data_IF_585130387089
#
_entry.id   IF_585130387089
#
_cell.length_a   1.000
_cell.length_b   1.000
_cell.length_c   1.000
_cell.angle_alpha   90.00
_cell.angle_beta   90.00
_cell.angle_gamma   90.00
#
_symmetry.space_group_name_H-M   'P 1'
#
loop_
_entity.id
_entity.type
_entity.pdbx_description
1 polymer ?
#
# COMPACT_ATOMS: atom_id res chain seq x y z
N UNK A 1 9.85 21.94 7.86
CA UNK A 1 10.83 21.15 7.36
C UNK A 1 10.59 20.78 6.23
N UNK A 2 11.53 20.08 5.61
CA UNK A 2 11.78 19.24 4.32
C UNK A 2 11.00 18.23 5.10
N UNK A 3 9.60 17.79 4.50
CA UNK A 3 9.02 16.38 4.39
C UNK A 3 9.67 14.75 4.04
N UNK A 4 10.53 14.45 4.96
CA UNK A 4 11.52 13.43 4.41
C UNK A 4 10.44 12.09 4.64
N UNK A 5 10.20 11.71 3.85
CA UNK A 5 9.16 10.64 3.75
C UNK A 5 9.84 9.48 3.74
N UNK A 6 9.39 8.56 4.87
CA UNK A 6 10.17 7.23 5.73
C UNK A 6 9.38 5.81 5.02
N UNK A 7 9.18 5.38 3.90
CA UNK A 7 8.17 4.16 3.72
C UNK A 7 8.81 3.33 4.69
N UNK A 8 7.50 1.89 5.11
CA UNK A 8 7.75 0.78 6.06
C UNK A 8 8.75 -0.44 5.09
N UNK A 9 9.77 -0.61 5.74
CA UNK A 9 10.36 -1.51 5.22
C UNK A 9 10.05 -2.99 4.87
N UNK A 10 9.21 -3.24 5.66
CA UNK A 10 8.94 -4.83 5.03
C UNK A 10 7.29 -4.46 4.80
N UNK A 11 6.34 -4.93 3.84
CA UNK A 11 5.22 -4.68 3.53
C UNK A 11 4.76 -6.57 2.85
N UNK A 12 3.54 -6.26 3.11
CA UNK A 12 2.93 -8.21 2.70
C UNK A 12 2.43 -7.64 1.25
N UNK A 13 2.58 -7.67 0.03
CA UNK A 13 2.52 -7.27 -1.12
C UNK A 13 1.98 -8.32 -1.80
N UNK A 14 0.81 -7.92 -2.65
CA UNK A 14 0.85 -8.87 -4.05
C UNK A 14 1.17 -8.91 -4.92
N UNK A 15 2.05 -10.47 -5.05
CA UNK A 15 3.21 -10.41 -6.15
C UNK A 15 2.31 -10.91 -7.42
N UNK A 16 2.50 -10.24 -8.49
CA UNK A 16 1.81 -10.21 -9.60
C UNK A 16 2.31 -12.17 -10.51
N UNK A 17 3.42 -11.81 -10.15
CA UNK A 17 4.83 -13.14 -10.70
C UNK A 17 3.74 -14.61 -9.66
N UNK A 18 4.16 -14.49 -8.31
CA UNK A 18 4.08 -15.60 -7.48
C UNK A 18 2.50 -15.68 -7.27
N UNK A 19 0.99 -14.69 -7.64
CA UNK A 19 0.31 -14.77 -7.72
C UNK A 19 -1.19 -14.80 -6.79
N UNK A 20 -0.47 -14.34 -5.19
CA UNK A 20 -0.09 -14.42 -3.86
C UNK A 20 0.57 -13.16 -3.28
N UNK A 21 -0.49 -12.98 -1.88
CA UNK A 21 0.41 -11.77 -0.77
C UNK A 21 1.99 -12.42 -0.37
N UNK A 22 2.78 -11.50 -0.60
CA UNK A 22 4.20 -12.40 -0.20
C UNK A 22 4.50 -11.21 0.80
N UNK A 23 5.52 -11.71 1.50
CA UNK A 23 6.54 -10.81 2.28
C UNK A 23 7.75 -9.82 1.11
N UNK A 24 7.53 -8.78 1.44
CA UNK A 24 8.29 -8.11 0.42
C UNK A 24 9.38 -6.80 1.01
N UNK A 25 10.38 -6.74 0.79
CA UNK A 25 11.29 -5.55 1.58
C UNK A 25 12.05 -4.78 0.34
N UNK A 26 12.07 -3.28 0.84
CA UNK A 26 11.92 -2.38 0.75
C UNK A 26 13.71 -2.52 -0.34
N UNK A 27 14.08 -2.47 -0.80
CA UNK A 27 15.43 -2.53 -2.26
C UNK A 27 15.74 -1.18 -2.46
N UNK A 28 14.99 -0.28 -2.94
CA UNK A 28 15.97 1.18 -3.05
C UNK A 28 14.78 2.14 -2.61
N UNK A 29 15.36 3.59 -2.58
CA UNK A 29 14.69 4.86 -3.05
C UNK A 29 14.86 5.95 -3.36
N UNK A 30 14.39 6.23 -4.53
CA UNK A 30 14.67 6.70 -5.61
C UNK A 30 14.16 8.64 -5.31
N UNK A 31 14.93 9.58 -4.76
CA UNK A 31 14.19 10.89 -4.90
C UNK A 31 14.13 11.43 -5.97
N UNK A 32 13.31 11.82 -6.04
CA UNK A 32 12.89 13.11 -7.39
C UNK A 32 13.08 14.16 -7.49
N UNK A 33 14.24 14.66 -6.63
CA UNK A 33 14.40 16.16 -6.61
C UNK A 33 16.31 15.59 -6.44
N UNK A 34 16.79 14.82 -5.87
CA UNK A 34 17.98 14.33 -5.83
C UNK A 34 18.34 15.09 -4.39
N UNK A 35 17.56 15.39 -3.78
CA UNK A 35 18.21 15.97 -2.28
C UNK A 35 17.26 15.62 -0.98
N UNK A 36 16.27 15.15 -0.90
CA UNK A 36 15.20 14.25 0.20
C UNK A 36 14.51 13.74 -0.39
N UNK A 37 14.45 12.20 0.32
CA UNK A 37 12.89 11.54 -0.08
C UNK A 37 11.37 12.05 0.24
N UNK A 38 10.44 12.08 -0.60
CA UNK A 38 9.30 12.50 -0.37
C UNK A 38 8.51 11.66 -0.76
N UNK A 39 6.84 12.28 -0.52
CA UNK A 39 6.10 11.44 -1.38
C UNK A 39 5.80 11.32 -2.62
N UNK A 40 6.34 11.73 -3.69
CA UNK A 40 6.79 11.84 -5.06
C UNK A 40 8.18 10.89 -5.50
N UNK A 41 8.67 11.00 -4.28
CA UNK A 41 9.86 9.91 -4.43
C UNK A 41 9.07 8.37 -4.94
N UNK A 42 10.10 7.51 -5.71
CA UNK A 42 9.68 6.08 -5.98
C UNK A 42 10.41 5.03 -5.37
N UNK A 43 9.93 4.28 -4.59
CA UNK A 43 10.12 3.12 -3.62
C UNK A 43 9.90 1.85 -4.45
N UNK A 44 11.21 1.14 -4.41
CA UNK A 44 11.23 -0.01 -5.38
C UNK A 44 11.31 -1.55 -3.70
N UNK A 45 10.34 -2.41 -3.74
CA UNK A 45 10.19 -3.75 -3.15
C UNK A 45 10.30 -4.48 -3.89
N UNK A 46 10.95 -5.75 -3.38
CA UNK A 46 11.13 -7.10 -4.05
C UNK A 46 10.45 -8.14 -3.47
N UNK A 47 9.69 -8.77 -3.86
CA UNK A 47 8.91 -10.06 -3.34
C UNK A 47 10.41 -10.99 -2.93
N UNK A 48 10.38 -11.53 -1.56
CA UNK A 48 11.18 -12.50 -1.11
C UNK A 48 11.52 -13.57 -1.20
N UNK A 49 10.26 -13.87 -2.24
CA UNK A 49 9.90 -15.81 -2.61
C UNK A 49 10.68 -15.54 -4.41
N UNK A 50 10.40 -15.06 -5.36
CA UNK A 50 10.50 -14.61 -6.25
C UNK A 50 11.70 -13.73 -7.33
N UNK A 51 11.83 -12.84 -5.97
CA UNK A 51 13.36 -11.47 -6.16
C UNK A 51 12.78 -10.48 -7.44
N UNK A 52 11.25 -10.89 -7.36
CA UNK A 52 10.93 -9.48 -8.28
C UNK A 52 10.32 -8.56 -7.89
N UNK A 53 10.74 -7.20 -8.67
CA UNK A 53 10.55 -5.79 -7.78
C UNK A 53 9.43 -5.21 -8.55
N UNK A 54 8.59 -4.63 -7.66
CA UNK A 54 7.62 -3.68 -7.70
C UNK A 54 8.07 -1.97 -7.04
N UNK A 55 7.54 -1.12 -7.99
CA UNK A 55 7.69 0.40 -7.71
C UNK A 55 5.97 0.54 -6.89
N UNK A 56 6.55 1.77 -6.52
CA UNK A 56 5.62 2.46 -5.63
C UNK A 56 6.04 3.96 -5.44
N UNK A 57 5.31 4.77 -5.49
CA UNK A 57 4.67 6.26 -5.34
C UNK A 57 5.31 6.06 -3.53
N UNK A 58 5.44 7.39 -3.15
CA UNK A 58 5.82 7.67 -1.44
C UNK A 58 4.16 8.20 -1.13
N UNK A 59 3.29 8.98 -2.25
CA UNK A 59 2.09 8.92 -1.68
C UNK A 59 1.29 8.00 -1.40
N UNK A 60 1.31 6.46 -2.22
CA UNK A 60 0.79 5.20 -2.44
C UNK A 60 1.73 4.08 -1.44
N UNK A 61 2.51 4.88 -0.49
CA UNK A 61 2.60 3.68 0.39
C UNK A 61 2.29 4.50 2.09
N UNK A 62 2.18 3.53 2.75
CA UNK A 62 2.16 3.56 4.34
C UNK A 62 3.29 4.38 4.69
N UNK A 63 3.34 5.47 5.14
CA UNK A 63 4.49 5.99 5.68
C UNK A 63 5.12 5.39 7.57
N UNK A 64 6.20 5.94 8.41
CA UNK A 64 6.33 5.63 9.79
C UNK A 64 5.19 7.13 10.01
N UNK A 65 5.20 7.90 9.28
CA UNK A 65 4.78 9.58 9.67
C UNK A 65 2.53 9.21 9.81
N UNK A 66 1.78 8.10 8.78
CA UNK A 66 0.77 7.95 8.60
C UNK A 66 0.69 7.18 10.12
N UNK A 67 1.92 6.47 11.25
CA UNK A 67 0.96 5.99 12.21
C UNK A 67 0.61 6.43 13.23
N UNK A 68 0.19 8.25 12.92
CA UNK A 68 -0.56 8.95 13.92
C UNK A 68 -2.19 9.37 13.13
N UNK A 69 -2.49 7.51 12.39
CA UNK A 69 -3.77 7.31 12.98
C UNK A 69 -4.25 6.83 14.25
N UNK A 70 -3.94 7.92 14.91
CA UNK A 70 -4.79 7.94 16.51
C UNK A 70 -5.75 6.72 16.29
N UNK A 71 -5.58 5.95 17.77
CA UNK A 71 -6.97 5.76 18.43
C UNK A 71 -7.80 5.31 17.88
N UNK A 72 -8.64 5.02 17.04
CA UNK A 72 -9.82 5.28 16.51
C UNK A 72 -10.70 3.66 15.35
N UNK A 73 -9.58 3.26 15.48
CA UNK A 73 -9.50 1.89 14.63
C UNK A 73 -9.75 2.10 13.53
N UNK A 74 -10.27 0.84 12.52
CA UNK A 74 -9.59 0.90 11.28
C UNK A 74 -10.68 1.63 10.78
N UNK A 75 -10.41 2.79 9.70
CA UNK A 75 -11.64 3.55 8.26
C UNK A 75 -12.38 2.46 7.81
N UNK A 76 -13.48 2.93 7.77
CA UNK A 76 -14.45 2.51 6.61
C UNK A 76 -14.06 2.68 5.00
N UNK A 77 -14.19 1.29 4.36
CA UNK A 77 -13.90 1.75 3.21
C UNK A 77 -15.19 2.17 2.21
N UNK A 78 -14.89 3.33 1.14
CA UNK A 78 -15.48 4.44 0.57
C UNK A 78 -14.74 4.20 -0.73
N UNK A 79 -15.71 4.08 -1.57
CA UNK A 79 -14.71 3.93 -3.36
C UNK A 79 -14.27 5.12 -3.59
N UNK A 80 -14.17 6.70 -3.33
CA UNK A 80 -14.12 8.01 -3.48
C UNK A 80 -12.90 8.48 -2.24
N UNK A 81 -12.75 7.78 -1.63
CA UNK A 81 -11.21 7.53 -0.51
C UNK A 81 -9.82 7.24 -1.48
N UNK A 82 -8.78 8.05 -1.08
CA UNK A 82 -6.99 7.49 -1.88
C UNK A 82 -6.95 6.89 -0.51
N UNK A 83 -6.82 5.49 -0.87
CA UNK A 83 -6.12 4.59 0.47
C UNK A 83 -4.34 4.61 -0.17
N UNK A 84 -4.12 3.37 0.92
CA UNK A 84 -2.25 3.57 1.07
C UNK A 84 -2.22 1.96 1.44
N UNK A 85 -0.96 1.67 0.51
CA UNK A 85 -0.31 0.50 0.57
C UNK A 85 0.15 0.01 1.84
N UNK A 86 -0.40 -0.85 2.63
CA UNK A 86 -0.08 -1.19 4.06
C UNK A 86 -1.11 -0.58 5.07
N UNK A 87 -2.08 0.25 4.77
CA UNK A 87 -2.98 0.82 5.44
C UNK A 87 -4.31 -0.46 5.90
N UNK A 88 -4.98 -0.52 6.77
CA UNK A 88 -5.73 -1.24 7.42
C UNK A 88 -7.25 -0.61 7.17
N UNK A 89 -8.06 -1.14 6.40
CA UNK A 89 -9.78 -0.57 6.27
C UNK A 89 -10.50 -1.72 6.90
N UNK A 90 -11.76 -1.63 6.83
CA UNK A 90 -13.25 -1.97 7.55
C UNK A 90 -14.15 -1.74 6.22
N UNK A 91 -14.72 -3.03 5.76
CA UNK A 91 -15.53 -2.91 4.41
C UNK A 91 -16.78 -3.58 5.39
N UNK A 92 -17.84 -2.27 5.30
CA UNK A 92 -19.18 -2.48 5.58
C UNK A 92 -19.93 -3.92 5.41
N UNK A 93 -20.25 -4.03 3.76
CA UNK A 93 -20.58 -5.17 3.44
C UNK A 93 -20.00 -6.62 3.51
N UNK A 94 -19.14 -7.00 3.84
CA UNK A 94 -17.76 -7.85 4.47
C UNK A 94 -18.25 -8.60 5.86
N UNK A 95 -18.35 -6.85 6.61
CA UNK A 95 -18.17 -6.96 7.99
C UNK A 95 -16.56 -7.61 8.46
N UNK A 96 -15.86 -6.88 7.85
CA UNK A 96 -14.04 -7.74 7.83
C UNK A 96 -13.40 -6.55 7.51
N UNK A 97 -11.86 -6.88 8.00
CA UNK A 97 -10.73 -6.13 8.31
C UNK A 97 -9.46 -6.75 7.42
N UNK A 98 -9.22 -5.59 6.45
CA UNK A 98 -8.20 -5.72 5.43
C UNK A 98 -7.24 -5.23 5.18
N UNK A 99 -5.84 -5.55 5.11
CA UNK A 99 -4.70 -5.22 4.92
C UNK A 99 -4.36 -4.59 3.31
N UNK A 100 -4.33 -3.52 2.78
CA UNK A 100 -4.14 -3.10 1.40
C UNK A 100 -2.60 -3.38 1.04
N UNK A 101 -3.00 -4.53 0.29
CA UNK A 101 -1.48 -5.35 -0.52
C UNK A 101 -1.21 -4.72 -1.65
N UNK A 102 -1.69 -3.68 -2.39
CA UNK A 102 -1.34 -3.53 -3.61
C UNK A 102 -2.57 -2.65 -4.32
N UNK A 103 -1.94 -1.70 -5.13
CA UNK A 103 -2.76 -0.88 -6.21
C UNK A 103 -2.62 -1.37 -7.51
N UNK A 104 -3.75 -1.08 -8.54
CA UNK A 104 -3.87 -1.45 -9.91
C UNK A 104 -4.38 -0.18 -10.40
N UNK A 105 -3.64 0.22 -11.11
CA UNK A 105 -3.74 1.88 -11.95
C UNK A 105 -4.18 1.13 -13.40
N UNK A 106 -5.67 1.98 -13.18
CA UNK A 106 -6.50 1.43 -14.38
C UNK A 106 -7.41 2.25 -14.34
N UNK A 107 -8.84 2.01 -14.90
CA UNK A 107 -9.96 2.57 -15.61
C UNK A 107 -11.17 2.26 -15.22
N UNK A 108 -12.06 1.99 -13.63
CA UNK A 108 -11.49 2.66 -13.01
C UNK A 108 -10.38 2.72 -12.24
N UNK A 109 -9.58 3.31 -11.24
CA UNK A 109 -8.48 2.46 -10.26
C UNK A 109 -9.10 1.28 -9.51
N UNK A 110 -7.76 0.83 -8.74
CA UNK A 110 -8.36 -0.12 -7.62
C UNK A 110 -7.17 -0.77 -6.98
N UNK A 111 -7.95 -0.80 -5.55
CA UNK A 111 -7.13 -1.75 -4.96
C UNK A 111 -7.10 -3.06 -4.34
N UNK A 112 -6.11 -3.84 -4.07
CA UNK A 112 -6.26 -5.51 -3.66
C UNK A 112 -5.78 -5.04 -1.90
N UNK A 113 -6.84 -5.86 -1.57
CA UNK A 113 -6.86 -5.89 -0.24
C UNK A 113 -7.50 -7.59 0.17
N UNK A 114 -6.33 -8.11 1.68
CA UNK A 114 -6.40 -8.71 2.38
C UNK A 114 -7.16 -9.09 3.16
N UNK A 115 -8.57 -9.57 3.14
CA UNK A 115 -9.29 -9.58 4.09
C UNK A 115 -8.80 -10.72 5.06
N UNK A 116 -9.18 -10.73 6.52
CA UNK A 116 -8.78 -11.72 7.14
C UNK A 116 -9.49 -12.58 7.25
N UNK A 117 -10.76 -12.55 6.72
CA UNK A 117 -11.89 -13.99 6.79
C UNK A 117 -12.07 -14.26 5.54
N UNK A 118 -12.37 -12.96 4.39
CA UNK A 118 -12.52 -13.06 3.31
C UNK A 118 -11.94 -13.18 2.36
N UNK A 119 -10.02 -13.18 2.56
CA UNK A 119 -9.19 -13.36 1.84
C UNK A 119 -8.96 -12.42 0.62
N UNK A 120 -8.19 -12.49 -0.16
CA UNK A 120 -7.65 -11.42 -1.48
C UNK A 120 -8.83 -11.03 -2.11
N UNK A 121 -9.31 -9.63 -1.83
CA UNK A 121 -10.58 -8.67 -2.87
C UNK A 121 -10.23 -8.00 -3.69
N UNK A 122 -10.24 -7.52 -4.73
CA UNK A 122 -10.24 -6.21 -5.54
C UNK A 122 -11.48 -5.48 -5.16
N UNK A 123 -10.72 -3.96 -4.73
CA UNK A 123 -12.08 -2.98 -4.65
C UNK A 123 -11.71 -1.88 -5.70
N UNK A 124 -12.51 -0.89 -5.81
CA UNK A 124 -12.56 0.37 -6.93
C UNK A 124 -12.30 1.41 -5.82
N UNK A 125 -11.50 2.20 -6.51
CA UNK A 125 -11.22 3.67 -6.34
C UNK A 125 -11.20 4.32 -7.68
N UNK A 126 -11.82 5.30 -7.15
CA UNK A 126 -12.72 6.10 -8.31
C UNK A 126 -12.66 7.72 -7.20
N UNK A 127 -11.06 8.41 -7.55
CA UNK A 127 -11.01 9.56 -6.92
C UNK A 127 -10.55 10.61 -7.90
#
# INVERSE_FOLDING_TARGET
MPNSFTPSEQLDLYCRFCKKVMPAQLERSIAGTGRTLDRESTFEYFCTKCRRTVCYLGKDLWGAEDNDQSDDGPREYLAKDHYLVGEVIKHKSFKDKGTIVGKDIGTPNRILVRFEKKGLKKLVEDV
#
